data_IF_116445703572
#
_entry.id   IF_116445703572
#
_cell.length_a   1.000
_cell.length_b   1.000
_cell.length_c   1.000
_cell.angle_alpha   90.00
_cell.angle_beta   90.00
_cell.angle_gamma   90.00
#
_symmetry.space_group_name_H-M   'P 1'
#
loop_
_entity.id
_entity.type
_entity.pdbx_description
1 polymer ?
#
# COMPACT_ATOMS: atom_id res chain seq x y z
N UNK A 1 -15.39 -6.55 -9.30
CA UNK A 1 -14.25 -6.80 -8.32
C UNK A 1 -14.44 -5.30 -7.53
N UNK A 2 -14.67 -5.21 -6.26
CA UNK A 2 -14.47 -3.98 -5.59
C UNK A 2 -13.01 -4.18 -4.81
N UNK A 3 -12.39 -3.38 -4.28
CA UNK A 3 -11.29 -3.79 -4.04
C UNK A 3 -10.59 -2.53 -2.99
N UNK A 4 -10.52 -3.22 -1.65
CA UNK A 4 -10.59 -2.34 -0.66
C UNK A 4 -8.51 -2.24 -0.45
N UNK A 5 -8.20 -0.97 -0.11
CA UNK A 5 -6.65 -0.79 0.17
C UNK A 5 -6.26 -0.75 1.09
N UNK A 6 -5.74 -1.29 2.41
CA UNK A 6 -5.55 -0.98 3.80
C UNK A 6 -4.06 -0.59 4.00
N UNK A 7 -4.21 0.61 4.55
CA UNK A 7 -2.42 1.15 5.13
C UNK A 7 -2.35 1.19 5.98
N UNK A 8 -1.26 0.79 6.47
CA UNK A 8 -0.90 0.72 8.11
C UNK A 8 0.49 1.73 7.76
N UNK A 9 0.11 2.76 9.18
CA UNK A 9 0.58 3.92 9.60
C UNK A 9 0.65 4.12 11.31
N UNK A 10 1.91 4.53 11.54
CA UNK A 10 2.74 4.76 12.86
C UNK A 10 3.27 5.60 13.02
N UNK A 11 2.91 7.32 13.50
CA UNK A 11 3.90 8.50 13.56
C UNK A 11 4.76 8.98 12.26
N UNK A 12 4.48 8.64 10.80
CA UNK A 12 5.01 9.08 9.61
C UNK A 12 4.19 9.74 8.54
N UNK A 13 3.31 10.75 9.03
CA UNK A 13 2.05 11.60 8.26
C UNK A 13 2.74 12.03 7.33
N UNK A 14 3.90 12.17 7.28
CA UNK A 14 4.87 12.76 5.68
C UNK A 14 5.01 11.53 4.37
N UNK A 15 5.09 10.32 5.30
CA UNK A 15 5.27 8.96 4.27
C UNK A 15 3.77 8.77 4.07
N UNK A 16 3.00 8.82 4.59
CA UNK A 16 1.32 8.21 4.77
C UNK A 16 0.83 9.15 3.75
N UNK A 17 0.92 10.71 3.53
CA UNK A 17 0.69 11.55 2.61
C UNK A 17 1.14 11.56 1.45
N UNK A 18 2.22 11.08 1.23
CA UNK A 18 2.50 10.49 -0.03
C UNK A 18 2.14 9.26 -0.78
N UNK A 19 1.70 8.09 -0.14
CA UNK A 19 1.14 6.73 0.10
C UNK A 19 -0.31 7.23 -0.58
N UNK A 20 -1.03 8.26 0.26
CA UNK A 20 -2.28 8.69 0.04
C UNK A 20 -2.38 9.51 -1.41
N UNK A 21 -1.71 9.96 -1.73
CA UNK A 21 -1.65 10.63 -2.86
C UNK A 21 -1.42 10.16 -4.05
N UNK A 22 -0.33 8.88 -3.80
CA UNK A 22 -0.39 8.26 -5.13
C UNK A 22 -1.91 6.84 -5.07
N UNK A 23 -2.58 6.96 -4.51
CA UNK A 23 -3.39 5.83 -4.41
C UNK A 23 -4.19 6.96 -4.84
N UNK A 24 -4.53 8.44 -4.68
CA UNK A 24 -5.57 8.69 -5.51
C UNK A 24 -5.12 8.99 -7.06
N UNK A 25 -4.01 9.08 -7.27
CA UNK A 25 -3.32 9.43 -8.71
C UNK A 25 -3.46 8.07 -9.31
N UNK A 26 -4.05 6.78 -8.70
CA UNK A 26 -4.03 5.67 -9.57
C UNK A 26 -4.83 5.31 -10.98
N UNK A 27 -4.33 4.58 -12.00
CA UNK A 27 -5.01 4.79 -13.30
C UNK A 27 -6.28 3.98 -13.02
N UNK A 28 -6.45 2.73 -11.65
CA UNK A 28 -7.76 2.35 -11.80
C UNK A 28 -8.19 2.43 -10.01
N UNK A 29 -8.83 3.50 -9.94
CA UNK A 29 -9.28 4.00 -8.38
C UNK A 29 -9.17 2.53 -7.59
N UNK A 30 -9.00 2.60 -6.65
CA UNK A 30 -9.92 1.34 -4.90
C UNK A 30 -11.38 1.61 -5.30
N UNK A 31 -11.90 0.82 -4.75
CA UNK A 31 -13.58 0.93 -3.84
C UNK A 31 -13.29 2.47 -2.84
N UNK A 32 -12.33 1.78 -2.19
CA UNK A 32 -12.08 2.71 -0.87
C UNK A 32 -10.64 2.16 -0.22
N UNK A 33 -9.76 3.47 0.36
CA UNK A 33 -8.58 3.53 1.27
C UNK A 33 -8.98 3.48 3.08
N UNK A 34 -8.33 2.14 3.82
CA UNK A 34 -8.53 2.49 5.02
C UNK A 34 -7.59 2.71 5.30
N UNK A 35 -6.86 3.65 6.21
CA UNK A 35 -5.78 3.61 6.91
C UNK A 35 -6.26 3.04 8.14
N UNK A 36 -5.50 2.01 8.86
CA UNK A 36 -5.01 1.83 10.29
C UNK A 36 -3.79 2.01 10.95
N UNK A 37 -4.12 2.75 11.68
CA UNK A 37 -3.28 3.45 12.68
C UNK A 37 -3.27 3.24 14.19
N UNK A 38 -1.64 2.63 14.16
CA UNK A 38 -1.29 1.65 14.91
C UNK A 38 -1.04 2.63 16.75
N UNK A 39 -1.62 4.04 16.76
CA UNK A 39 -1.36 5.27 17.56
C UNK A 39 -0.31 5.55 17.29
N UNK A 40 -0.90 6.45 16.37
CA UNK A 40 -0.40 7.66 16.06
C UNK A 40 -0.56 8.85 17.05
N UNK A 41 0.43 9.90 16.92
CA UNK A 41 0.14 11.54 17.10
C UNK A 41 -1.25 11.93 16.44
N UNK A 42 -1.77 13.43 16.79
CA UNK A 42 -2.52 14.23 16.35
C UNK A 42 -2.38 14.46 15.50
N UNK A 43 -0.87 14.38 14.79
CA UNK A 43 -0.77 15.18 13.32
C UNK A 43 -1.01 14.18 11.96
N UNK A 44 -1.45 12.81 12.17
CA UNK A 44 -1.49 11.93 11.48
C UNK A 44 -2.97 11.83 11.39
N UNK A 45 -3.68 12.14 12.43
CA UNK A 45 -5.38 12.93 12.79
C UNK A 45 -5.92 13.95 11.82
N UNK A 46 -4.83 14.91 12.09
CA UNK A 46 -5.29 16.35 11.06
C UNK A 46 -4.58 16.11 9.36
N UNK A 47 -3.55 15.46 9.31
CA UNK A 47 -3.35 14.97 7.75
C UNK A 47 -4.67 13.99 7.23
N UNK A 48 -5.63 13.61 7.90
CA UNK A 48 -6.32 12.63 7.17
C UNK A 48 -7.94 12.93 7.03
N UNK A 49 -7.83 13.90 8.59
CA UNK A 49 -9.38 14.88 8.36
C UNK A 49 -9.25 15.73 7.07
N UNK A 50 -8.09 16.34 6.59
CA UNK A 50 -7.57 17.24 5.61
C UNK A 50 -7.68 16.77 4.31
N UNK A 51 -7.29 15.30 4.49
CA UNK A 51 -6.98 14.77 2.90
C UNK A 51 -8.59 14.23 2.76
N UNK A 52 -9.65 13.41 3.93
CA UNK A 52 -10.78 13.10 3.58
C UNK A 52 -11.80 14.30 2.85
N UNK A 53 -11.41 15.38 3.12
CA UNK A 53 -12.46 16.40 2.21
C UNK A 53 -12.88 16.41 0.75
N UNK A 54 -11.70 16.18 0.20
CA UNK A 54 -11.57 16.19 -1.24
C UNK A 54 -11.27 14.50 -1.99
N UNK A 55 -10.88 13.61 -1.16
CA UNK A 55 -10.31 12.70 -1.31
C UNK A 55 -11.45 11.45 -2.43
N UNK A 56 -10.87 11.29 -3.70
CA UNK A 56 -11.43 10.32 -4.63
C UNK A 56 -12.06 9.37 -4.47
N UNK A 57 -12.19 8.64 -3.24
CA UNK A 57 -12.94 7.56 -2.62
C UNK A 57 -13.05 7.42 -1.29
N UNK A 58 -13.81 6.68 -1.03
CA UNK A 58 -14.13 6.69 0.56
C UNK A 58 -12.84 6.49 1.48
N UNK A 59 -12.28 6.99 1.77
CA UNK A 59 -10.97 7.07 2.89
C UNK A 59 -11.64 6.80 4.42
N UNK A 60 -11.03 5.62 5.30
CA UNK A 60 -11.06 5.48 6.50
C UNK A 60 -10.56 5.51 7.46
N UNK A 61 -10.55 6.12 8.28
CA UNK A 61 -9.33 6.08 9.80
C UNK A 61 -9.66 5.06 10.60
N UNK A 62 -9.03 4.14 10.87
CA UNK A 62 -9.53 3.02 11.90
C UNK A 62 -7.86 3.47 13.30
N UNK A 63 -7.94 4.12 14.24
CA UNK A 63 -6.84 4.47 15.21
C UNK A 63 -6.98 3.12 16.42
N UNK A 64 -6.27 2.91 16.82
CA UNK A 64 -5.70 2.42 17.95
C UNK A 64 -4.83 3.09 19.14
N UNK A 65 -5.22 2.66 20.07
CA UNK A 65 -4.30 3.67 21.29
C UNK A 65 -3.12 2.57 21.27
N UNK A 66 -2.05 3.62 21.16
CA UNK A 66 -0.53 2.94 21.27
C UNK A 66 -0.37 1.96 22.95
N UNK A 67 0.09 0.82 22.25
CA UNK A 67 0.47 0.17 23.20
C UNK A 67 1.51 -1.10 22.86
N UNK A 68 2.78 -0.40 22.27
CA UNK A 68 3.36 -1.05 21.58
C UNK A 68 3.28 -1.60 19.97
N UNK A 69 3.80 -1.73 19.50
CA UNK A 69 3.75 -2.27 17.78
C UNK A 69 2.79 -3.63 17.86
N UNK A 70 1.74 -3.02 17.22
CA UNK A 70 0.59 -4.23 16.65
C UNK A 70 0.36 -4.25 15.34
N UNK A 71 1.13 -4.23 14.82
CA UNK A 71 0.32 -3.81 13.35
C UNK A 71 -0.27 -5.54 12.93
N UNK A 72 0.03 -6.29 13.36
CA UNK A 72 -0.45 -7.34 13.29
C UNK A 72 -2.59 -7.40 13.25
N UNK A 73 -2.68 -6.69 14.66
CA UNK A 73 -4.29 -6.51 14.95
C UNK A 73 -4.46 -5.03 14.37
N UNK A 74 -3.98 -4.18 13.87
CA UNK A 74 -4.23 -3.28 13.06
C UNK A 74 -4.84 -3.88 11.32
N UNK A 75 -3.99 -4.47 10.93
CA UNK A 75 -4.20 -5.19 9.46
C UNK A 75 -5.28 -6.13 9.55
N UNK A 76 -5.45 -6.62 10.67
CA UNK A 76 -7.00 -7.68 11.17
C UNK A 76 -8.43 -6.79 11.15
N UNK A 77 -8.01 -5.48 11.76
CA UNK A 77 -9.42 -4.54 11.74
C UNK A 77 -9.21 -4.04 10.36
N UNK A 78 -8.23 -3.58 9.88
CA UNK A 78 -8.69 -3.09 8.21
C UNK A 78 -9.22 -4.46 7.39
N UNK A 79 -8.60 -5.74 7.33
CA UNK A 79 -9.22 -6.51 6.80
C UNK A 79 -10.59 -6.64 6.97
N UNK A 80 -11.27 -6.47 8.36
CA UNK A 80 -12.66 -6.83 9.40
C UNK A 80 -13.41 -5.79 8.30
N UNK A 81 -13.04 -4.36 9.15
CA UNK A 81 -13.69 -2.89 8.16
C UNK A 81 -13.82 -3.37 6.87
N UNK A 82 -13.20 -3.73 5.69
CA UNK A 82 -12.72 -3.24 4.65
C UNK A 82 -14.28 -3.89 3.97
N UNK A 83 -15.13 -3.10 2.70
CA UNK A 83 -16.32 -3.61 2.06
C UNK A 83 -15.85 -3.91 0.44
N UNK A 84 -14.54 -4.20 0.30
CA UNK A 84 -14.33 -4.69 -0.94
C UNK A 84 -14.28 -6.43 -1.03
N UNK A 85 -14.28 -6.80 -1.86
CA UNK A 85 -14.24 -8.32 -2.30
C UNK A 85 -12.95 -8.57 -2.11
N UNK A 86 -11.78 -7.69 -2.57
CA UNK A 86 -10.58 -8.26 -2.65
C UNK A 86 -9.92 -7.11 -1.44
N UNK A 87 -8.71 -7.42 -0.94
CA UNK A 87 -8.79 -6.78 -0.11
C UNK A 87 -6.60 -6.77 -0.68
N UNK A 88 -5.82 -5.03 -0.55
CA UNK A 88 -4.77 -5.09 -0.27
C UNK A 88 -4.07 -4.39 0.86
N UNK A 89 -3.37 -5.33 1.76
CA UNK A 89 -2.31 -4.82 2.85
C UNK A 89 -1.07 -3.62 1.89
N UNK A 90 -0.98 -2.43 2.59
CA UNK A 90 0.46 -2.04 1.76
C UNK A 90 0.39 -1.25 3.12
N UNK A 91 2.22 -0.49 3.70
CA UNK A 91 2.42 -0.14 4.68
C UNK A 91 2.17 1.37 4.64
N UNK A 92 2.66 2.21 5.64
CA UNK A 92 2.00 3.79 4.75
C UNK A 92 3.89 4.62 4.26
N UNK A 93 4.19 4.01 4.30
CA UNK A 93 5.98 4.44 4.00
C UNK A 93 6.01 3.60 2.41
N UNK A 94 5.13 2.94 2.03
CA UNK A 94 5.06 2.42 0.59
C UNK A 94 4.39 3.22 -0.46
N UNK A 95 5.29 4.11 -1.13
CA UNK A 95 4.19 4.72 -2.30
C UNK A 95 4.08 3.96 -4.09
N UNK A 96 2.66 3.65 -4.15
CA UNK A 96 2.70 2.90 -4.62
C UNK A 96 2.61 3.51 -6.22
N UNK A 97 3.08 2.92 -7.55
CA UNK A 97 2.81 2.94 -8.74
C UNK A 97 1.59 3.18 -9.43
N UNK A 98 1.58 4.22 -9.88
CA UNK A 98 0.16 4.36 -11.13
C UNK A 98 -0.50 3.89 -11.97
N UNK A 99 0.04 2.17 -11.19
CA UNK A 99 -0.91 1.05 -12.16
C UNK A 99 -0.93 -0.04 -10.96
N UNK A 100 -0.47 0.13 -9.89
CA UNK A 100 -0.56 -0.60 -8.55
C UNK A 100 -2.07 -1.44 -8.46
N UNK A 101 -3.50 -0.79 -8.00
CA UNK A 101 -4.56 -1.05 -8.43
C UNK A 101 -4.79 -1.91 -9.41
N UNK A 102 -4.40 -1.58 -10.47
CA UNK A 102 -4.60 -2.38 -11.77
C UNK A 102 -4.01 -3.62 -11.86
N UNK A 103 -2.59 -3.66 -11.26
CA UNK A 103 -1.76 -5.40 -11.09
C UNK A 103 -2.57 -5.79 -10.84
N UNK A 104 -2.40 -5.67 -9.11
CA UNK A 104 -3.26 -6.47 -8.58
C UNK A 104 -4.97 -7.00 -9.05
N UNK A 105 -5.48 -5.88 -9.44
CA UNK A 105 -6.82 -6.54 -10.21
C UNK A 105 -6.53 -7.91 -11.36
N UNK A 106 -5.48 -7.09 -12.40
CA UNK A 106 -5.27 -8.00 -12.87
C UNK A 106 -4.28 -9.39 -12.48
N UNK A 107 -4.31 -9.68 -11.59
CA UNK A 107 -3.46 -11.05 -10.86
C UNK A 107 -4.27 -11.36 -10.18
N UNK A 108 -5.45 -11.08 -9.56
CA UNK A 108 -6.71 -11.83 -8.53
C UNK A 108 -6.88 -13.15 -8.71
N UNK A 109 -6.69 -13.68 -8.53
CA UNK A 109 -7.13 -15.14 -8.28
C UNK A 109 -7.80 -15.80 -6.72
N UNK A 110 -8.99 -16.38 -6.90
CA UNK A 110 -9.60 -17.34 -5.95
C UNK A 110 -8.57 -18.17 -5.35
N UNK A 111 -8.22 -18.30 -4.31
CA UNK A 111 -7.48 -19.22 -3.33
C UNK A 111 -6.35 -18.99 -3.65
N UNK A 112 -5.79 -17.67 -3.93
CA UNK A 112 -4.65 -17.64 -3.68
C UNK A 112 -4.30 -15.92 -3.55
N UNK A 113 -3.10 -15.50 -2.84
CA UNK A 113 -2.63 -14.27 -2.63
C UNK A 113 -1.86 -13.69 -3.82
N UNK A 114 -1.45 -12.41 -3.80
CA UNK A 114 -0.59 -11.87 -4.57
C UNK A 114 0.03 -11.13 -4.11
N UNK A 115 1.49 -10.97 -4.15
CA UNK A 115 2.70 -10.90 -3.31
C UNK A 115 3.23 -9.57 -4.37
N UNK A 116 3.57 -8.47 -4.05
CA UNK A 116 4.20 -7.94 -4.92
C UNK A 116 5.55 -7.43 -4.54
N UNK A 117 6.43 -6.98 -5.54
CA UNK A 117 7.60 -6.14 -4.72
C UNK A 117 7.87 -4.92 -4.08
N UNK A 118 8.99 -4.50 -3.96
CA UNK A 118 9.36 -3.18 -3.22
C UNK A 118 10.82 -3.09 -3.42
N UNK A 119 10.78 -1.19 -4.15
CA UNK A 119 12.14 -0.48 -3.92
C UNK A 119 12.16 0.28 -2.65
N UNK A 120 13.99 -0.51 -2.16
CA UNK A 120 14.25 0.54 -0.90
C UNK A 120 15.18 1.50 -1.38
N UNK A 121 14.64 2.70 -1.06
CA UNK A 121 15.82 3.92 -0.78
C UNK A 121 16.66 4.50 0.12
N UNK A 122 17.65 5.14 -0.11
CA UNK A 122 18.29 5.67 1.03
C UNK A 122 17.77 7.04 1.52
N UNK A 123 18.70 7.63 2.53
CA UNK A 123 17.72 8.77 3.35
C UNK A 123 17.92 9.74 2.42
N UNK A 124 18.87 10.08 1.79
CA UNK A 124 18.73 11.25 0.75
C UNK A 124 17.63 11.12 -0.37
N UNK A 125 17.61 9.97 -0.84
CA UNK A 125 16.31 9.82 -2.06
C UNK A 125 15.36 9.97 -1.18
N UNK A 126 14.58 9.29 0.07
CA UNK A 126 13.46 9.47 0.83
C UNK A 126 13.18 10.50 0.80
N UNK A 127 14.20 11.62 1.69
CA UNK A 127 13.98 12.93 1.98
C UNK A 127 13.46 13.73 0.51
N UNK A 128 13.93 13.64 -0.38
CA UNK A 128 13.10 13.94 -2.01
C UNK A 128 12.12 13.65 -2.35
N UNK A 129 11.77 12.25 -2.20
CA UNK A 129 10.35 11.55 -2.24
C UNK A 129 9.28 12.10 -1.15
N UNK A 130 9.75 12.60 -0.15
CA UNK A 130 8.61 13.33 0.65
C UNK A 130 8.43 14.39 0.25
N UNK A 131 9.12 15.19 -0.83
CA UNK A 131 8.53 16.51 -1.39
C UNK A 131 7.63 16.52 -2.25
N UNK A 132 6.66 17.31 -1.88
CA UNK A 132 5.40 17.28 -2.84
C UNK A 132 5.73 17.48 -4.35
N UNK A 133 5.15 16.74 -4.85
CA UNK A 133 5.35 16.04 -6.81
C UNK A 133 6.58 15.19 -7.07
N UNK A 134 7.65 15.21 -6.12
CA UNK A 134 8.38 14.56 -6.71
C UNK A 134 7.91 13.42 -7.17
N UNK A 135 8.77 12.64 -8.57
CA UNK A 135 8.72 11.31 -9.21
C UNK A 135 8.96 10.21 -8.34
N UNK A 136 9.17 8.92 -8.91
CA UNK A 136 9.02 7.89 -8.47
C UNK A 136 10.15 7.41 -9.10
N UNK A 137 11.34 6.81 -8.24
CA UNK A 137 12.62 6.51 -8.79
C UNK A 137 12.69 5.37 -9.98
N UNK A 138 12.92 6.01 -11.15
CA UNK A 138 13.30 4.58 -12.30
C UNK A 138 14.71 3.73 -11.87
N UNK A 139 14.74 2.70 -12.59
CA UNK A 139 15.62 1.86 -12.89
C UNK A 139 17.17 2.57 -13.17
N UNK A 140 17.48 3.91 -13.39
CA UNK A 140 18.84 4.62 -13.55
C UNK A 140 19.09 5.87 -12.23
N UNK A 141 17.93 5.64 -10.96
CA UNK A 141 17.86 6.43 -10.53
C UNK A 141 19.01 5.93 -9.22
N UNK A 142 19.98 7.05 -8.66
CA UNK A 142 20.64 6.50 -8.00
C UNK A 142 20.05 6.85 -6.34
N UNK A 143 20.41 6.30 -4.93
CA UNK A 143 19.85 6.17 -4.05
C UNK A 143 19.09 4.89 -3.89
N UNK A 144 19.09 3.79 -4.93
CA UNK A 144 17.90 2.78 -4.75
C UNK A 144 18.45 1.72 -4.59
N UNK A 145 18.05 0.62 -4.00
CA UNK A 145 18.29 -1.01 -4.12
C UNK A 145 17.22 -1.83 -4.18
N UNK A 146 17.69 -2.79 -5.45
CA UNK A 146 16.46 -3.88 -6.11
C UNK A 146 16.36 -3.18 -7.06
N UNK A 147 17.07 -2.25 -8.14
CA UNK A 147 16.68 -1.56 -9.15
C UNK A 147 15.45 -2.85 -10.23
N UNK A 148 15.38 -3.26 -10.34
CA UNK A 148 15.05 -4.67 -11.14
C UNK A 148 13.33 -4.07 -10.96
N UNK A 149 13.24 -3.95 -9.43
CA UNK A 149 11.85 -3.64 -9.13
C UNK A 149 11.31 -2.57 -9.35
N UNK A 150 11.58 -1.65 -10.16
CA UNK A 150 11.37 -0.23 -10.77
C UNK A 150 10.73 -0.64 -12.32
N UNK A 151 10.59 -1.92 -12.94
CA UNK A 151 10.61 -1.98 -14.08
C UNK A 151 9.08 -2.99 -13.85
N UNK A 152 8.20 -2.33 -14.09
CA UNK A 152 6.53 -2.66 -14.49
C UNK A 152 6.73 -3.65 -16.02
N UNK A 153 6.55 -4.96 -15.51
CA UNK A 153 6.73 -6.13 -17.30
C UNK A 153 5.38 -7.15 -16.65
N UNK A 154 4.47 -6.35 -16.83
CA UNK A 154 2.80 -7.32 -16.80
C UNK A 154 3.16 -8.80 -17.04
N UNK A 155 3.51 -8.97 -18.50
CA UNK A 155 3.59 -9.75 -19.47
C UNK A 155 4.11 -10.79 -18.99
N UNK A 156 5.59 -10.69 -18.46
CA UNK A 156 6.13 -11.10 -17.42
C UNK A 156 5.97 -11.69 -16.25
N UNK A 157 5.62 -10.92 -15.49
CA UNK A 157 4.82 -11.04 -14.18
C UNK A 157 4.15 -12.44 -14.53
N UNK A 158 3.43 -12.76 -15.64
CA UNK A 158 2.10 -13.93 -15.80
C UNK A 158 3.32 -15.45 -15.81
N UNK A 159 4.16 -15.33 -16.55
CA UNK A 159 4.97 -16.22 -16.44
C UNK A 159 5.71 -16.56 -14.88
N UNK A 160 6.20 -15.59 -14.30
CA UNK A 160 6.77 -16.20 -12.99
C UNK A 160 5.74 -16.34 -11.72
N UNK A 161 4.27 -16.27 -12.14
CA UNK A 161 2.96 -16.54 -11.48
C UNK A 161 3.04 -17.87 -10.92
N UNK A 162 3.83 -18.41 -10.09
CA UNK A 162 3.89 -19.72 -9.63
C UNK A 162 2.64 -20.02 -8.77
N UNK A 163 1.45 -20.98 -9.01
CA UNK A 163 0.97 -21.81 -8.30
C UNK A 163 1.45 -22.50 -7.34
N UNK A 164 1.97 -22.32 -5.90
CA UNK A 164 2.53 -23.04 -4.86
C UNK A 164 1.72 -22.50 -3.45
N UNK A 165 1.39 -23.90 -2.18
CA UNK A 165 1.20 -23.26 -1.58
C UNK A 165 2.20 -23.54 -0.31
N UNK A 166 3.36 -23.43 -0.65
CA UNK A 166 4.30 -23.48 0.49
C UNK A 166 5.27 -21.92 -0.42
N UNK A 167 5.15 -20.85 0.54
CA UNK A 167 6.05 -19.43 -0.47
C UNK A 167 6.58 -19.39 1.28
N UNK A 168 7.82 -18.78 1.11
CA UNK A 168 9.00 -18.47 1.98
C UNK A 168 9.20 -17.26 1.65
N UNK A 169 8.88 -16.23 3.00
CA UNK A 169 9.56 -14.79 3.25
C UNK A 169 8.59 -14.02 2.39
N UNK A 170 6.99 -14.53 2.56
CA UNK A 170 5.96 -13.83 2.73
C UNK A 170 5.94 -11.99 3.70
N UNK A 171 5.84 -10.94 2.39
CA UNK A 171 6.07 -9.91 3.22
C UNK A 171 4.65 -9.08 3.10
N UNK A 172 3.92 -8.77 4.22
CA UNK A 172 2.61 -8.14 4.03
C UNK A 172 2.36 -6.40 3.59
N UNK A 173 3.69 -5.91 3.60
CA UNK A 173 3.62 -4.78 3.10
C UNK A 173 3.38 -4.01 1.31
N UNK A 174 3.16 -5.78 0.93
CA UNK A 174 2.49 -5.43 -0.29
C UNK A 174 2.16 -6.74 -0.65
N UNK A 175 1.15 -7.23 -0.18
CA UNK A 175 0.04 -7.89 -0.16
C UNK A 175 -1.35 -8.18 -0.72
N UNK A 176 -1.57 -9.08 -1.26
CA UNK A 176 -3.43 -9.06 -1.60
C UNK A 176 -3.72 -10.56 -1.55
N UNK A 177 -5.47 -10.36 -1.35
CA UNK A 177 -6.29 -11.67 -1.39
C UNK A 177 -7.28 -11.45 -1.07
N UNK A 178 -8.47 -12.01 -1.80
CA UNK A 178 -9.83 -12.11 -1.79
C UNK A 178 -10.60 -12.34 -0.04
N UNK A 179 -10.88 -11.65 0.31
CA UNK A 179 -11.31 -11.12 1.69
C UNK A 179 -11.93 -12.66 1.86
N UNK A 180 -12.61 -13.30 1.60
CA UNK A 180 -13.64 -14.83 2.07
C UNK A 180 -12.40 -15.67 2.06
N UNK A 181 -11.23 -15.72 1.73
CA UNK A 181 -10.29 -16.65 1.04
C UNK A 181 -9.67 -17.01 2.77
#
# INVERSE_FOLDING_TARGET
>A
MRISVAVITYNWPAALERVLCALAAQSELPHEVIVTDDGSREETRQLLQRLAADYPVRLVHLWQRDDGARMSRARNRAIAAAQGDYVILLDGDMVAERHFVADHHAFARRGCFVQGSRVLTDAALTARLLEHGAALPGFFSRGIERRRHTLRLPWLARWYARPGTRQRGIKSCNMAFWRDD
#
